data_IF_548052408793
#
_entry.id   IF_548052408793
#
_cell.length_a   1.000
_cell.length_b   1.000
_cell.length_c   1.000
_cell.angle_alpha   90.00
_cell.angle_beta   90.00
_cell.angle_gamma   90.00
#
_symmetry.space_group_name_H-M   'P 1'
#
loop_
_entity.id
_entity.type
_entity.pdbx_description
1 polymer ?
#
# COMPACT_ATOMS: atom_id res chain seq x y z
N UNK A 1 2.50 2.63 4.42
CA UNK A 1 1.37 2.69 3.80
C UNK A 1 0.80 4.27 4.20
N UNK A 2 0.44 3.82 5.33
CA UNK A 2 -0.53 4.48 5.97
C UNK A 2 0.07 6.09 5.89
N UNK A 3 0.83 6.16 6.00
CA UNK A 3 1.55 7.75 5.94
C UNK A 3 1.54 8.56 4.13
N UNK A 4 2.13 7.70 3.14
CA UNK A 4 1.64 8.29 1.99
C UNK A 4 0.02 7.97 1.45
N UNK A 5 -0.57 7.17 2.38
CA UNK A 5 -2.21 7.40 2.08
C UNK A 5 -2.64 8.64 2.55
N UNK A 6 -2.31 9.15 3.87
CA UNK A 6 -2.69 10.10 4.45
C UNK A 6 -2.29 11.70 4.24
N UNK A 7 -1.31 11.98 3.67
CA UNK A 7 -0.33 12.98 3.07
C UNK A 7 -1.08 13.26 1.39
N UNK A 8 -1.55 11.75 0.95
CA UNK A 8 -1.87 12.23 -0.76
C UNK A 8 -2.86 12.38 -0.74
N UNK A 9 -4.10 11.46 0.35
CA UNK A 9 -5.54 11.52 0.08
C UNK A 9 -5.51 13.33 0.56
N UNK A 10 -5.22 13.93 1.60
CA UNK A 10 -5.49 15.02 2.40
C UNK A 10 -5.07 15.76 1.10
N UNK A 11 -3.98 16.27 0.36
CA UNK A 11 -3.21 17.28 -0.22
C UNK A 11 -4.16 17.43 -1.66
N UNK A 12 -3.96 16.01 -2.39
CA UNK A 12 -4.02 15.85 -3.76
C UNK A 12 -5.45 14.77 -4.52
N UNK A 13 -6.14 14.08 -3.41
CA UNK A 13 -6.93 13.00 -3.38
C UNK A 13 -6.41 12.31 -3.99
N UNK A 14 -5.00 11.88 -4.70
CA UNK A 14 -4.88 11.08 -5.83
C UNK A 14 -4.68 11.96 -7.23
N UNK A 15 -5.10 13.40 -7.42
CA UNK A 15 -4.53 13.57 -8.43
C UNK A 15 -3.48 14.36 -9.27
N UNK A 16 -3.10 15.39 -10.16
CA UNK A 16 -3.82 15.70 -11.14
C UNK A 16 -4.50 13.69 -12.11
N UNK A 17 -5.29 13.35 -12.57
CA UNK A 17 -5.38 12.56 -13.75
C UNK A 17 -5.14 11.14 -13.18
N UNK A 18 -5.34 10.66 -11.51
CA UNK A 18 -4.63 9.87 -10.72
C UNK A 18 -3.06 9.85 -10.81
N UNK A 19 -2.67 10.64 -11.00
CA UNK A 19 -0.83 10.80 -11.27
C UNK A 19 -0.15 10.42 -9.90
N UNK A 20 -0.96 10.91 -8.80
CA UNK A 20 -0.45 10.53 -7.28
C UNK A 20 -1.15 9.57 -6.39
N UNK A 21 -2.18 8.70 -7.06
CA UNK A 21 -3.02 7.64 -6.59
C UNK A 21 -1.92 6.44 -6.49
N UNK A 22 -2.21 5.92 -4.69
CA UNK A 22 -1.27 5.15 -4.39
C UNK A 22 -2.39 3.66 -4.37
N UNK A 23 -1.62 2.58 -4.55
CA UNK A 23 -2.15 1.11 -4.50
C UNK A 23 -3.48 1.30 -3.29
N UNK A 24 -3.03 2.10 -2.13
CA UNK A 24 -4.20 1.93 -0.67
C UNK A 24 -5.21 3.27 -1.15
N UNK A 25 -4.65 4.51 -1.70
CA UNK A 25 -6.07 4.94 -2.35
C UNK A 25 -6.90 4.45 -3.29
N UNK A 26 -6.65 3.56 -3.95
CA UNK A 26 -7.03 2.79 -5.16
C UNK A 26 -7.96 2.10 -4.31
N UNK A 27 -7.73 1.11 -3.65
CA UNK A 27 -8.25 0.33 -2.42
C UNK A 27 -9.81 0.81 -2.11
N UNK A 28 -9.40 2.20 -1.36
CA UNK A 28 -10.06 2.78 -0.36
C UNK A 28 -11.32 2.99 -1.56
N UNK A 29 -10.69 3.73 -2.61
CA UNK A 29 -11.95 3.85 -3.59
C UNK A 29 -12.66 3.02 -4.13
N UNK A 30 -12.08 1.84 -4.27
CA UNK A 30 -13.33 0.84 -5.07
C UNK A 30 -14.06 0.04 -4.02
N UNK A 31 -13.33 0.12 -2.50
CA UNK A 31 -14.10 -0.39 -1.48
C UNK A 31 -15.01 0.31 -1.23
N UNK A 32 -15.28 1.89 -0.96
CA UNK A 32 -15.96 2.65 0.02
C UNK A 32 -16.47 3.61 -1.25
N UNK A 33 -16.00 4.08 -2.39
CA UNK A 33 -16.76 5.03 -3.42
C UNK A 33 -17.74 4.05 -4.02
N UNK A 34 -16.91 3.51 -4.86
CA UNK A 34 -17.64 2.53 -6.11
C UNK A 34 -18.20 1.40 -5.60
N UNK A 35 -18.28 1.04 -4.12
CA UNK A 35 -18.74 0.12 -3.45
C UNK A 35 -18.48 -1.16 -3.90
N UNK A 36 -17.58 -1.63 -4.45
CA UNK A 36 -17.14 -3.00 -4.26
C UNK A 36 -16.45 -3.72 -3.62
N UNK A 37 -17.12 -3.63 -2.34
CA UNK A 37 -16.27 -3.97 -1.30
C UNK A 37 -15.04 -5.84 -1.54
N UNK A 38 -15.77 -6.68 -2.25
CA UNK A 38 -15.31 -7.83 -2.25
C UNK A 38 -14.05 -7.84 -3.12
N UNK A 39 -14.20 -6.45 -4.47
CA UNK A 39 -13.22 -6.45 -5.41
C UNK A 39 -11.59 -5.32 -4.19
N UNK A 40 -12.60 -4.33 -3.73
CA UNK A 40 -11.29 -3.84 -2.42
C UNK A 40 -10.74 -4.77 -1.67
N UNK A 41 -11.42 -5.42 -1.40
CA UNK A 41 -11.12 -6.80 -0.58
C UNK A 41 -10.22 -7.62 -0.55
N UNK A 42 -9.94 -8.40 -2.34
CA UNK A 42 -8.74 -9.09 -3.08
C UNK A 42 -8.04 -8.33 -3.22
N UNK A 43 -7.57 -6.87 -3.57
CA UNK A 43 -6.46 -5.64 -3.79
C UNK A 43 -5.89 -5.68 -2.19
N UNK A 44 -6.67 -5.55 -1.33
CA UNK A 44 -6.36 -5.58 0.24
C UNK A 44 -5.24 -6.91 0.32
N UNK A 45 -5.60 -7.84 0.02
CA UNK A 45 -5.02 -9.04 0.45
C UNK A 45 -3.68 -9.81 -0.56
N UNK A 46 -3.95 -9.07 -1.60
CA UNK A 46 -2.86 -8.61 -2.91
C UNK A 46 -1.95 -7.90 -2.28
N UNK A 47 -2.10 -6.95 -1.84
CA UNK A 47 -1.06 -5.74 -1.51
C UNK A 47 -0.36 -6.46 0.12
N UNK A 48 -1.23 -6.93 1.08
CA UNK A 48 -0.62 -7.53 2.42
C UNK A 48 -0.17 -8.50 2.06
N UNK A 49 -0.04 -9.69 1.43
CA UNK A 49 0.97 -10.39 0.65
C UNK A 49 2.20 -9.45 0.16
N UNK A 50 1.67 -8.75 -0.73
CA UNK A 50 3.36 -8.25 -1.20
C UNK A 50 4.04 -7.21 -0.46
N UNK A 51 3.68 -6.35 0.77
CA UNK A 51 3.84 -6.33 1.41
C UNK A 51 4.62 -7.46 2.17
N UNK A 52 4.35 -8.50 2.70
CA UNK A 52 4.65 -9.84 3.81
C UNK A 52 5.84 -9.81 3.21
N UNK A 53 5.76 -10.60 1.57
CA UNK A 53 6.85 -10.75 0.85
C UNK A 53 8.32 -9.83 0.93
N UNK A 54 7.73 -9.07 0.91
CA UNK A 54 9.09 -7.79 0.71
C UNK A 54 9.69 -7.54 1.73
N UNK A 55 8.74 -7.64 3.65
CA UNK A 55 9.28 -7.72 4.68
C UNK A 55 10.02 -8.61 5.26
N UNK A 56 9.71 -10.23 4.72
CA UNK A 56 10.15 -11.36 5.13
C UNK A 56 11.84 -11.46 4.02
N UNK A 57 11.60 -10.41 2.69
CA UNK A 57 12.93 -10.50 2.46
C UNK A 57 14.14 -9.37 2.92
N UNK A 58 13.32 -8.37 2.93
CA UNK A 58 13.97 -7.25 3.56
C UNK A 58 14.94 -7.75 5.01
N UNK A 59 13.62 -8.27 6.02
CA UNK A 59 14.26 -8.69 6.91
C UNK A 59 15.61 -9.64 6.96
N UNK A 60 16.06 -10.65 6.22
CA UNK A 60 16.34 -11.29 5.45
C UNK A 60 17.84 -10.87 4.78
N UNK A 61 17.55 -10.19 4.30
CA UNK A 61 18.81 -8.92 3.48
C UNK A 61 19.93 -8.19 4.64
N UNK A 62 18.18 -7.54 5.33
CA UNK A 62 19.39 -6.88 6.65
C UNK A 62 19.67 -7.57 8.09
N UNK A 63 19.41 -8.94 8.08
CA UNK A 63 19.89 -9.45 9.36
C UNK A 63 20.95 -10.34 8.93
N UNK A 64 21.29 -10.65 7.52
CA UNK A 64 23.10 -10.06 7.74
C UNK A 64 23.96 -8.86 8.28
N UNK A 65 23.85 -8.18 8.09
CA UNK A 65 24.39 -7.12 8.75
C UNK A 65 24.00 -6.40 10.13
N UNK A 66 23.52 -7.31 10.85
CA UNK A 66 23.57 -7.03 12.22
C UNK A 66 24.29 -7.85 12.84
N UNK A 67 25.27 -8.87 12.22
CA UNK A 67 25.92 -10.11 12.56
C UNK A 67 27.64 -9.41 12.59
N UNK A 68 27.99 -8.18 12.15
CA UNK A 68 28.89 -7.62 12.42
C UNK A 68 29.06 -6.31 13.16
N UNK A 69 28.41 -6.16 13.97
CA UNK A 69 29.00 -5.07 15.22
C UNK A 69 29.22 -5.67 16.50
#
# INVERSE_FOLDING_TARGET
VLKAFDVIFSLTNGGPGNSTTTIALDIYRTAFVINRFGYGTAKSVVLFLMILILSIFQVRLFKSREVEV
#
